data_IF_256174150013
#
_entry.id   IF_256174150013
#
_cell.length_a   1.000
_cell.length_b   1.000
_cell.length_c   1.000
_cell.angle_alpha   90.00
_cell.angle_beta   90.00
_cell.angle_gamma   90.00
#
_symmetry.space_group_name_H-M   'P 1'
#
loop_
_entity.id
_entity.type
_entity.pdbx_description
1 polymer ?
#
# COMPACT_ATOMS: atom_id res chain seq x y z
N UNK A 1 14.77 -16.52 8.74
CA UNK A 1 14.62 -16.11 8.41
C UNK A 1 14.53 -15.39 8.41
N UNK A 2 14.23 -15.15 8.28
CA UNK A 2 14.05 -14.78 8.28
C UNK A 2 13.59 -14.01 8.07
N UNK A 3 13.40 -14.21 8.23
CA UNK A 3 12.96 -12.77 7.98
C UNK A 3 12.20 -12.43 8.15
N UNK A 4 12.46 -12.23 8.20
CA UNK A 4 11.73 -11.48 8.45
C UNK A 4 12.27 -10.71 9.01
N UNK A 5 11.80 -10.47 9.42
CA UNK A 5 12.11 -9.25 9.30
C UNK A 5 11.82 -8.75 9.17
N UNK A 6 11.53 -8.86 9.17
CA UNK A 6 11.77 -7.73 9.12
C UNK A 6 10.90 -7.36 7.71
N UNK A 7 10.32 -7.51 8.09
CA UNK A 7 9.39 -6.60 7.32
C UNK A 7 9.84 -5.21 7.22
N UNK A 8 9.54 -4.48 8.16
CA UNK A 8 9.96 -3.05 8.15
C UNK A 8 11.27 -2.95 6.84
N UNK A 9 11.10 -3.70 5.95
CA UNK A 9 12.10 -4.04 4.81
C UNK A 9 11.34 -3.63 3.89
N UNK A 10 9.81 -3.56 4.02
CA UNK A 10 8.90 -2.61 2.66
C UNK A 10 9.33 -1.23 2.42
N UNK A 11 9.94 -0.95 1.00
CA UNK A 11 10.16 0.36 0.97
C UNK A 11 9.19 0.97 -0.18
N UNK A 12 9.22 2.15 0.30
CA UNK A 12 7.83 3.00 -0.62
C UNK A 12 8.51 3.61 -1.73
N UNK A 13 8.62 3.18 -3.03
CA UNK A 13 9.07 3.46 -4.00
C UNK A 13 8.35 3.71 -5.06
N UNK A 14 8.47 4.20 -5.87
CA UNK A 14 7.74 4.45 -7.39
C UNK A 14 7.29 2.51 -8.45
N UNK A 15 8.00 1.96 -7.86
CA UNK A 15 7.50 0.62 -8.23
C UNK A 15 6.79 0.00 -7.61
N UNK A 16 6.91 0.29 -6.18
CA UNK A 16 5.73 -0.48 -5.41
C UNK A 16 4.55 0.37 -5.78
N UNK A 17 4.80 1.74 -6.21
CA UNK A 17 3.30 2.74 -5.92
C UNK A 17 2.55 2.26 -7.19
N UNK A 18 3.69 1.82 -8.47
CA UNK A 18 3.30 1.66 -9.84
C UNK A 18 2.36 -0.32 -9.21
N UNK A 19 2.47 -0.79 -8.97
CA UNK A 19 2.03 -2.20 -8.37
C UNK A 19 0.89 -1.78 -7.58
N UNK A 20 0.77 -0.97 -6.65
CA UNK A 20 -0.23 -0.57 -5.96
C UNK A 20 -1.84 -0.28 -6.60
N UNK A 21 -1.39 0.97 -7.77
CA UNK A 21 -2.63 1.36 -8.74
C UNK A 21 -2.97 0.26 -9.51
N UNK A 22 -2.17 -0.56 -9.94
CA UNK A 22 -2.21 -1.72 -11.03
C UNK A 22 -3.88 -2.59 -10.14
N UNK A 23 -3.05 -3.13 -8.89
CA UNK A 23 -4.09 -3.82 -8.04
C UNK A 23 -4.49 -3.21 -7.67
N UNK A 24 -5.31 -2.14 -7.72
CA UNK A 24 -6.55 -0.75 -7.30
C UNK A 24 -7.40 -1.57 -8.01
N UNK A 25 -6.60 -1.22 -9.87
CA UNK A 25 -7.30 -1.56 -10.60
C UNK A 25 -7.94 -2.69 -10.93
N UNK A 26 -7.37 -3.47 -10.33
CA UNK A 26 -7.74 -4.97 -10.79
C UNK A 26 -8.79 -5.55 -9.49
N UNK A 27 -8.83 -4.43 -8.54
CA UNK A 27 -9.84 -4.60 -7.75
C UNK A 27 -9.20 -5.75 -6.19
N UNK A 28 -7.98 -5.64 -6.74
CA UNK A 28 -7.16 -7.02 -5.31
C UNK A 28 -6.76 -6.05 -4.12
N UNK A 29 -7.89 -5.82 -3.62
CA UNK A 29 -8.36 -5.61 -2.61
C UNK A 29 -7.23 -6.05 -1.13
N UNK A 30 -7.33 -7.44 -1.13
CA UNK A 30 -6.57 -8.82 0.10
C UNK A 30 -5.13 -7.84 -0.25
N UNK A 31 -4.65 -7.71 -1.89
CA UNK A 31 -3.27 -7.48 -1.37
C UNK A 31 -3.09 -5.99 -0.90
N UNK A 32 -3.80 -5.08 -1.30
CA UNK A 32 -3.53 -3.55 -0.51
C UNK A 32 -4.03 -4.08 0.95
N UNK A 33 -4.84 -4.20 1.17
CA UNK A 33 -4.73 -4.65 3.00
C UNK A 33 -3.69 -4.96 3.74
N UNK A 34 -3.15 -6.17 3.37
CA UNK A 34 -1.83 -6.95 2.96
C UNK A 34 -0.66 -6.19 3.35
N UNK A 35 -0.39 -5.29 2.38
CA UNK A 35 0.38 -4.09 2.20
C UNK A 35 0.48 -2.76 3.24
N UNK A 36 -0.90 -2.40 3.47
CA UNK A 36 -0.93 -1.43 4.50
C UNK A 36 -0.89 -2.13 5.82
N UNK A 37 -0.69 -3.01 6.08
CA UNK A 37 -0.87 -3.74 7.45
C UNK A 37 0.57 -3.42 7.72
N UNK A 38 1.39 -4.00 6.43
CA UNK A 38 3.41 -4.48 7.19
C UNK A 38 3.91 -2.65 7.02
N UNK A 39 3.25 -1.85 6.45
CA UNK A 39 3.84 -0.52 6.37
C UNK A 39 3.69 0.18 7.33
N UNK A 40 4.31 1.19 8.12
CA UNK A 40 4.36 2.04 8.88
C UNK A 40 3.47 3.17 8.81
N UNK A 41 2.89 3.68 9.82
CA UNK A 41 1.87 4.57 9.19
C UNK A 41 2.26 5.57 8.40
N UNK A 42 3.78 6.61 8.41
CA UNK A 42 3.92 7.49 8.49
C UNK A 42 4.09 7.08 6.40
N UNK A 43 4.57 5.68 6.32
CA UNK A 43 4.51 5.02 4.85
C UNK A 43 3.47 5.13 4.54
N UNK A 44 2.40 4.75 4.96
CA UNK A 44 1.16 4.59 4.55
C UNK A 44 0.50 6.43 4.22
N UNK A 45 0.74 7.14 4.89
CA UNK A 45 0.43 8.00 4.73
C UNK A 45 1.03 8.93 3.47
N UNK A 46 2.31 8.41 3.36
CA UNK A 46 3.01 9.05 2.14
C UNK A 46 2.23 8.22 1.16
N UNK A 47 2.00 7.24 1.05
CA UNK A 47 1.52 6.29 -0.16
C UNK A 47 0.00 7.18 -0.61
N UNK A 48 -0.68 7.22 0.57
CA UNK A 48 -2.22 7.88 -0.23
C UNK A 48 -1.93 9.13 -0.52
N UNK A 49 -0.83 9.86 -0.41
CA UNK A 49 -0.92 11.16 -0.43
C UNK A 49 0.07 11.17 -1.91
N UNK A 50 0.42 9.80 -2.63
CA UNK A 50 0.74 9.74 -3.78
C UNK A 50 0.54 9.57 -4.88
N UNK A 51 -1.20 8.94 -4.58
CA UNK A 51 -2.24 8.72 -5.67
C UNK A 51 -2.97 9.47 -5.51
N UNK A 52 -3.40 9.68 -6.78
CA UNK A 52 -4.52 10.44 -6.71
C UNK A 52 -6.03 9.98 -6.05
N UNK A 53 -6.95 11.15 -6.48
CA UNK A 53 -8.04 10.92 -5.09
C UNK A 53 -8.88 9.98 -5.37
N UNK A 54 -8.85 9.47 -6.76
CA UNK A 54 -9.67 8.41 -6.60
C UNK A 54 -9.81 7.17 -6.15
N UNK A 55 -8.26 7.10 -6.39
CA UNK A 55 -7.12 5.50 -5.70
C UNK A 55 -7.48 5.79 -4.60
N UNK A 56 -7.33 7.10 -3.97
CA UNK A 56 -7.16 7.56 -2.34
C UNK A 56 -8.07 6.90 -1.33
N UNK A 57 -9.14 7.04 -2.70
CA UNK A 57 -10.63 6.81 -1.82
C UNK A 57 -11.09 5.65 -1.70
N UNK A 58 -10.15 4.95 -2.49
CA UNK A 58 -10.79 3.01 -2.69
C UNK A 58 -9.80 2.01 -1.34
N UNK A 59 -8.87 3.11 -1.33
CA UNK A 59 -7.35 2.72 -0.21
C UNK A 59 -8.40 3.11 1.07
N UNK A 60 -8.94 4.49 1.27
CA UNK A 60 -9.67 4.56 2.71
C UNK A 60 -10.98 3.59 2.80
N UNK A 61 -11.51 3.44 1.58
CA UNK A 61 -12.62 2.62 2.29
C UNK A 61 -12.43 1.18 2.26
N UNK A 62 -10.90 0.31 1.98
CA UNK A 62 -10.84 -0.75 2.50
C UNK A 62 -10.02 -0.72 3.67
N UNK A 63 -9.52 0.34 4.25
CA UNK A 63 -8.85 0.02 5.47
C UNK A 63 -9.76 0.85 6.69
N UNK A 64 -10.78 0.78 6.64
CA UNK A 64 -11.72 1.67 7.08
C UNK A 64 -12.88 0.60 8.19
#
# INVERSE_FOLDING_TARGET
MKKKSSSSLIVLNSDLITKVISELGNENFTFIINLIEELHPADTADLLETLNSEDRKKVVKIIK
#
